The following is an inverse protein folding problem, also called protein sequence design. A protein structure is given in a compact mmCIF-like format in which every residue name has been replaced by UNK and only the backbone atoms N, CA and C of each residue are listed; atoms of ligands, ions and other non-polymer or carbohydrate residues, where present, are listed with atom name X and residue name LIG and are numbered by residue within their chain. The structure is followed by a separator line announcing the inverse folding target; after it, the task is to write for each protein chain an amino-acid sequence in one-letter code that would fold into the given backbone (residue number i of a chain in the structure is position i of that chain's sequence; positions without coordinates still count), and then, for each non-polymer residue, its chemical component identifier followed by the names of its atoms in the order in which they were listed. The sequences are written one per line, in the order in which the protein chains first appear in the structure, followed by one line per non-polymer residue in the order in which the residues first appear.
data_IF_167475640111
#
_entry.id   IF_167475640111
#
_cell.length_a   1.000
_cell.length_b   1.000
_cell.length_c   1.000
_cell.angle_alpha   90.00
_cell.angle_beta   90.00
_cell.angle_gamma   90.00
#
_symmetry.space_group_name_H-M   'P 1'
#
loop_
_entity.id
_entity.type
_entity.pdbx_description
1 polymer ?
#
# COMPACT_ATOMS: atom_id res chain seq x y z
N UNK A 1 12.25 -20.59 9.45
CA UNK A 1 13.72 -19.99 8.68
C UNK A 1 12.63 -19.03 8.04
N UNK A 2 12.98 -17.81 7.91
CA UNK A 2 12.79 -16.36 7.68
C UNK A 2 13.81 -16.49 6.11
N UNK A 3 13.16 -15.96 5.16
CA UNK A 3 13.76 -15.30 4.21
C UNK A 3 13.94 -14.07 3.97
N UNK A 4 14.86 -13.43 4.01
CA UNK A 4 15.14 -11.91 3.90
C UNK A 4 15.17 -11.46 2.29
N UNK A 5 14.31 -10.68 2.02
CA UNK A 5 14.61 -9.88 0.31
C UNK A 5 14.46 -9.29 0.49
N UNK A 6 15.13 -8.19 -0.70
CA UNK A 6 15.05 -6.63 -1.23
C UNK A 6 14.07 -6.69 -2.23
N UNK A 7 13.85 -4.96 -2.18
CA UNK A 7 12.93 -4.36 -3.30
C UNK A 7 13.21 -3.07 -3.88
N UNK A 8 13.29 -3.10 -5.25
CA UNK A 8 13.91 -1.94 -5.49
C UNK A 8 13.08 -0.77 -4.92
N UNK A 9 13.52 0.40 -4.35
CA UNK A 9 12.77 1.94 -3.43
C UNK A 9 11.97 2.11 -4.81
N UNK A 10 12.16 2.14 -6.20
CA UNK A 10 11.31 2.51 -7.14
C UNK A 10 9.94 2.02 -7.44
N UNK A 11 9.84 0.79 -7.00
CA UNK A 11 8.77 -0.27 -7.39
C UNK A 11 7.64 -0.15 -6.22
N UNK A 12 8.87 -0.09 -5.06
CA UNK A 12 7.68 0.54 -3.54
C UNK A 12 7.06 2.03 -4.32
N UNK A 13 7.42 3.03 -4.74
CA UNK A 13 7.23 4.24 -5.50
C UNK A 13 6.69 4.15 -6.21
N UNK A 14 6.26 3.62 -7.17
CA UNK A 14 5.26 3.49 -8.57
C UNK A 14 3.64 2.73 -7.40
N UNK A 15 2.81 3.53 -7.67
CA UNK A 15 1.26 3.55 -7.76
C UNK A 15 0.57 2.60 -8.18
N UNK A 16 1.37 2.31 -9.36
CA UNK A 16 0.55 0.65 -10.13
C UNK A 16 1.17 -0.43 -9.39
N UNK A 17 1.75 -0.53 -8.67
CA UNK A 17 2.07 -1.61 -8.12
C UNK A 17 1.46 -1.90 -6.60
N UNK A 18 0.60 -0.73 -6.92
CA UNK A 18 -0.32 -0.79 -4.89
C UNK A 18 -1.58 -1.39 -5.20
N UNK A 19 -1.80 -2.76 -5.08
CA UNK A 19 -3.40 -3.12 -5.40
C UNK A 19 -3.96 -3.35 -4.26
N UNK A 20 -5.34 -2.62 -4.35
CA UNK A 20 -6.14 -2.70 -3.12
C UNK A 20 -7.09 -3.80 -3.50
N UNK A 21 -6.79 -4.77 -2.32
CA UNK A 21 -8.17 -5.56 -2.00
C UNK A 21 -9.22 -5.42 -1.06
N UNK A 22 -10.30 -6.04 -0.74
CA UNK A 22 -11.11 -5.78 0.15
C UNK A 22 -11.39 -7.61 0.60
N UNK A 23 -11.54 -7.39 2.03
CA UNK A 23 -12.19 -8.80 2.18
C UNK A 23 -13.18 -8.46 3.59
N UNK A 24 -13.84 -9.36 3.90
CA UNK A 24 -15.12 -9.29 4.72
C UNK A 24 -14.24 -9.73 5.92
N UNK A 25 -14.25 -9.25 6.83
CA UNK A 25 -13.63 -9.36 8.41
C UNK A 25 -13.95 -9.15 9.43
N UNK A 26 -15.09 -9.98 10.43
CA UNK A 26 -15.97 -9.77 11.65
C UNK A 26 -16.95 -9.39 10.74
N UNK A 27 -17.71 -9.09 9.60
CA UNK A 27 -18.73 -8.73 9.46
C UNK A 27 -18.88 -7.09 8.85
N UNK A 28 -17.53 -6.75 9.04
CA UNK A 28 -17.19 -5.47 8.06
C UNK A 28 -16.39 -5.29 6.89
N UNK A 29 -16.51 -4.91 5.66
CA UNK A 29 -15.65 -4.61 4.64
C UNK A 29 -14.28 -4.30 5.12
N UNK A 30 -12.71 -4.49 5.05
CA UNK A 30 -11.77 -4.18 5.40
C UNK A 30 -10.95 -4.32 3.94
N UNK A 31 -10.73 -2.48 3.51
CA UNK A 31 -9.65 -2.68 2.69
C UNK A 31 -7.52 -2.79 3.04
N UNK A 32 -6.91 -3.77 2.05
CA UNK A 32 -5.71 -4.28 2.76
C UNK A 32 -5.21 -3.89 1.31
N UNK A 33 -3.93 -3.21 1.56
CA UNK A 33 -2.91 -3.19 0.35
C UNK A 33 -2.09 -4.36 0.17
N UNK A 34 -1.71 -4.73 -1.06
CA UNK A 34 -0.70 -5.96 -1.49
C UNK A 34 -0.02 -5.29 -2.52
N UNK A 35 1.48 -5.76 -2.80
CA UNK A 35 1.97 -5.66 -3.53
C UNK A 35 2.81 -7.01 -3.71
N UNK A 36 1.80 -7.74 -4.52
CA UNK A 36 3.02 -8.87 -5.84
C UNK A 36 4.36 -8.47 -6.48
N UNK A 37 5.57 -8.72 -5.39
CA UNK A 37 6.95 -8.38 -6.33
C UNK A 37 7.87 -9.95 -6.41
N UNK A 38 7.79 -10.74 -7.53
CA UNK A 38 8.11 -12.04 -7.95
C UNK A 38 7.58 -12.80 -7.42
N UNK A 39 8.40 -13.74 -6.47
CA UNK A 39 7.69 -14.83 -5.74
C UNK A 39 7.19 -14.33 -4.49
N UNK A 40 7.40 -13.12 -4.28
CA UNK A 40 6.97 -12.54 -2.94
C UNK A 40 5.88 -11.48 -2.83
N UNK A 41 4.95 -11.99 -2.12
CA UNK A 41 3.36 -10.88 -1.43
C UNK A 41 3.79 -10.51 -0.63
N UNK A 42 3.87 -8.89 -0.78
CA UNK A 42 3.08 -8.15 0.62
C UNK A 42 2.46 -7.46 0.79
N UNK A 43 1.88 -7.84 2.22
CA UNK A 43 0.80 -7.26 1.99
C UNK A 43 0.22 -6.86 3.72
N UNK A 44 -1.24 -6.43 3.49
CA UNK A 44 -1.54 -5.88 5.22
C UNK A 44 -0.62 -4.68 5.97
N UNK A 45 -0.40 -5.02 7.24
CA UNK A 45 0.26 -3.67 7.78
C UNK A 45 1.88 -3.53 7.24
N UNK A 46 2.49 -3.98 6.81
CA UNK A 46 3.87 -4.06 6.04
C UNK A 46 3.62 -3.18 4.48
N UNK A 47 2.72 -4.06 3.93
CA UNK A 47 1.88 -3.07 2.95
C UNK A 47 1.65 -1.60 2.43
N UNK A 48 0.76 -1.60 3.97
CA UNK A 48 0.50 -0.26 4.19
C UNK A 48 1.56 0.63 4.42
N UNK A 49 2.54 0.09 5.10
CA UNK A 49 3.66 0.96 5.92
C UNK A 49 4.05 1.69 4.93
N UNK A 50 4.60 0.95 3.78
CA UNK A 50 5.40 0.84 2.95
C UNK A 50 4.80 1.66 1.61
N UNK A 51 3.26 1.67 1.52
CA UNK A 51 2.66 2.63 0.82
C UNK A 51 2.40 4.29 1.65
N UNK A 52 2.40 4.00 2.48
CA UNK A 52 2.77 5.55 3.44
C UNK A 52 4.18 6.12 3.40
N UNK A 53 5.11 5.06 3.22
CA UNK A 53 6.44 5.97 2.88
C UNK A 53 6.32 6.42 1.09
N UNK A 54 5.74 5.70 0.36
CA UNK A 54 5.59 6.27 -0.83
C UNK A 54 4.92 7.30 -1.21
N UNK A 55 3.60 7.37 -0.43
CA UNK A 55 3.20 8.55 -0.45
C UNK A 55 3.79 10.21 0.43
N UNK A 56 4.99 9.68 1.13
CA UNK A 56 5.58 10.48 1.63
C UNK A 56 6.67 10.81 0.88
N UNK A 57 7.33 10.18 0.05
CA UNK A 57 8.29 10.73 -0.66
C UNK A 57 8.45 10.48 -2.20
N UNK A 58 7.03 10.03 -2.65
CA UNK A 58 6.63 10.99 -4.04
C UNK A 58 5.48 12.37 -3.25
N UNK A 59 5.32 13.21 -2.66
CA UNK A 59 4.44 13.86 -2.71
C UNK A 59 5.20 15.10 -3.18
N UNK A 60 4.58 15.46 -4.19
CA UNK A 60 4.74 16.56 -4.50
C UNK A 60 2.90 17.47 -4.09
N UNK A 61 2.06 17.47 -3.33
CA UNK A 61 1.20 17.94 -2.63
C UNK A 61 0.43 18.95 -3.58
N UNK A 62 -0.41 18.32 -4.16
CA UNK A 62 -1.51 19.32 -4.07
C UNK A 62 -2.56 19.07 -3.06
N UNK A 63 -2.72 20.11 -1.56
CA UNK A 63 -3.72 19.83 -1.12
C UNK A 63 -5.14 19.83 -1.56
N UNK A 64 -5.74 18.34 -1.33
CA UNK A 64 -7.08 17.76 -1.66
C UNK A 64 -7.88 16.78 -0.83
N UNK A 65 -7.74 17.23 0.86
CA UNK A 65 -8.58 16.64 1.10
C UNK A 65 -10.41 17.30 0.98
N UNK A 66 -10.90 17.18 -0.88
CA UNK A 66 -11.92 17.67 -0.64
C UNK A 66 -12.95 16.12 0.72
N UNK A 67 -13.12 17.46 1.63
CA UNK A 67 -14.35 16.82 2.71
C UNK A 67 -15.69 17.38 1.62
N UNK A 68 -16.14 16.42 1.27
CA UNK A 68 -17.54 17.33 0.73
C UNK A 68 -18.35 17.17 1.95
N UNK A 69 -18.42 18.32 2.28
CA UNK A 69 -19.84 18.97 3.44
C UNK A 69 -20.90 18.07 3.48
N UNK A 70 -21.10 17.43 4.80
CA UNK A 70 -22.33 17.25 5.33
C UNK A 70 -22.58 16.81 6.88
#
# INVERSE_FOLDING_TARGET
MADAFEVPLDFILDSTNHQRHSRMFRGQRRHFYAMPYQDFYIWGATAHMLVNLAEVLGDERPLEQSEPNL
#
